data_IF_064039429680
#
_entry.id   IF_064039429680
#
_cell.length_a   1.000
_cell.length_b   1.000
_cell.length_c   1.000
_cell.angle_alpha   90.00
_cell.angle_beta   90.00
_cell.angle_gamma   90.00
#
_symmetry.space_group_name_H-M   'P 1'
#
loop_
_entity.id
_entity.type
_entity.pdbx_description
1 polymer ?
#
# COMPACT_ATOMS: atom_id res chain seq x y z
N UNK A 1 5.79 -1.68 -5.38
CA UNK A 1 6.06 -2.07 -6.44
C UNK A 1 6.42 -1.85 -7.19
N UNK A 2 8.03 -2.50 -7.33
CA UNK A 2 8.95 -2.42 -8.57
C UNK A 2 8.96 -3.76 -9.51
N UNK A 3 9.86 -3.26 -10.42
CA UNK A 3 10.28 -4.19 -11.62
C UNK A 3 11.30 -5.20 -11.10
N UNK A 4 12.07 -6.14 -11.22
CA UNK A 4 13.22 -6.76 -10.75
C UNK A 4 14.52 -6.43 -11.91
N UNK A 5 13.88 -5.97 -13.25
CA UNK A 5 14.69 -6.01 -14.19
C UNK A 5 14.63 -4.42 -14.99
N UNK A 6 15.91 -4.06 -14.92
CA UNK A 6 15.74 -2.78 -15.08
C UNK A 6 16.08 -2.56 -16.33
N UNK A 7 15.32 -3.54 -17.45
CA UNK A 7 15.36 -3.30 -19.03
C UNK A 7 14.22 -3.12 -19.41
N UNK A 8 13.37 -3.67 -18.18
CA UNK A 8 11.59 -3.88 -18.16
C UNK A 8 11.01 -2.99 -17.23
N UNK A 9 11.23 -1.49 -17.35
CA UNK A 9 10.36 -0.92 -16.40
C UNK A 9 8.84 -1.28 -16.35
N UNK A 10 8.51 -1.38 -15.15
CA UNK A 10 6.64 -1.04 -14.54
C UNK A 10 6.33 0.56 -15.82
N UNK A 11 6.77 1.33 -15.61
CA UNK A 11 6.81 2.26 -16.45
C UNK A 11 5.88 2.04 -17.94
N UNK A 12 6.70 1.24 -18.52
CA UNK A 12 6.46 1.24 -20.30
C UNK A 12 5.49 0.12 -20.20
N UNK A 13 4.55 -0.36 -19.00
CA UNK A 13 3.66 -1.18 -19.49
C UNK A 13 1.84 -0.72 -19.27
N UNK A 14 1.27 -0.82 -20.12
CA UNK A 14 -0.01 -0.49 -20.19
C UNK A 14 -1.07 -0.41 -19.13
N UNK A 15 -1.24 0.65 -18.66
CA UNK A 15 -2.38 0.37 -17.56
C UNK A 15 -3.54 -0.27 -17.31
N UNK A 16 -3.85 -0.61 -18.71
CA UNK A 16 -5.17 -1.45 -18.94
C UNK A 16 -4.36 -3.01 -18.27
N UNK A 17 -3.52 -3.46 -18.99
CA UNK A 17 -2.92 -4.74 -18.21
C UNK A 17 -3.01 -4.59 -16.84
N UNK A 18 -1.53 -3.56 -16.44
CA UNK A 18 -1.69 -3.25 -14.65
C UNK A 18 -3.22 -3.67 -14.36
N UNK A 19 -4.02 -2.74 -14.77
CA UNK A 19 -5.66 -3.04 -14.07
C UNK A 19 -5.79 -4.22 -13.98
N UNK A 20 -5.91 -4.79 -14.92
CA UNK A 20 -6.51 -5.98 -15.13
C UNK A 20 -5.44 -7.11 -14.53
N UNK A 21 -5.09 -7.36 -13.84
CA UNK A 21 -3.84 -8.47 -13.68
C UNK A 21 -4.08 -7.94 -11.97
N UNK A 22 -3.98 -6.65 -11.31
CA UNK A 22 -4.29 -6.33 -10.08
C UNK A 22 -5.90 -6.89 -9.85
N UNK A 23 -6.75 -6.70 -10.55
CA UNK A 23 -8.19 -7.21 -10.63
C UNK A 23 -8.34 -8.46 -10.30
N UNK A 24 -7.80 -9.29 -11.44
CA UNK A 24 -7.80 -10.77 -11.50
C UNK A 24 -7.15 -11.16 -9.93
N UNK A 25 -6.59 -10.36 -9.42
CA UNK A 25 -5.67 -11.32 -7.93
C UNK A 25 -6.28 -10.54 -6.35
N UNK A 26 -6.84 -8.97 -6.82
CA UNK A 26 -7.41 -8.51 -5.54
C UNK A 26 -8.91 -8.11 -5.39
N UNK A 27 -9.23 -8.61 -6.57
CA UNK A 27 -10.62 -7.87 -6.71
C UNK A 27 -10.71 -6.92 -7.38
N UNK A 28 -11.90 -6.69 -7.27
CA UNK A 28 -12.92 -5.26 -8.46
C UNK A 28 -12.18 -4.06 -7.22
N UNK A 29 -12.23 -3.77 -5.90
CA UNK A 29 -12.39 -2.82 -5.30
C UNK A 29 -10.76 -2.40 -5.09
N UNK A 30 -9.86 -3.01 -5.64
CA UNK A 30 -8.09 -2.41 -5.95
C UNK A 30 -7.89 -1.17 -6.33
N UNK A 31 -7.27 -0.83 -5.17
CA UNK A 31 -6.84 1.02 -5.87
C UNK A 31 -5.24 0.89 -6.16
N UNK A 32 -4.87 1.51 -7.48
CA UNK A 32 -4.16 1.55 -7.62
C UNK A 32 -3.26 3.17 -7.99
N UNK A 33 -1.88 3.53 -7.68
CA UNK A 33 -1.71 4.39 -8.74
C UNK A 33 0.02 4.09 -9.31
N UNK A 34 0.11 4.82 -10.70
CA UNK A 34 1.18 5.14 -10.51
C UNK A 34 2.05 6.18 -10.51
N UNK A 35 3.38 5.69 -9.82
CA UNK A 35 4.21 6.69 -9.79
C UNK A 35 4.93 7.59 -10.07
N UNK A 36 5.60 8.83 -10.06
CA UNK A 36 6.85 9.30 -11.28
C UNK A 36 7.97 8.84 -11.51
N UNK A 37 8.22 7.85 -10.26
CA UNK A 37 9.18 6.57 -10.19
C UNK A 37 9.66 6.02 -11.17
N UNK A 38 8.09 5.23 -11.99
CA UNK A 38 7.56 4.20 -12.51
C UNK A 38 6.94 3.18 -11.56
N UNK A 39 7.39 3.46 -10.53
CA UNK A 39 6.45 2.14 -9.49
C UNK A 39 5.19 2.01 -9.41
N UNK A 40 4.71 0.92 -8.99
CA UNK A 40 3.01 0.92 -8.68
C UNK A 40 2.73 1.05 -7.34
N UNK A 41 2.14 2.19 -7.03
CA UNK A 41 1.90 2.08 -5.30
C UNK A 41 0.35 1.59 -5.29
N UNK A 42 -0.09 -0.07 -4.81
CA UNK A 42 -1.45 -0.56 -4.36
C UNK A 42 -2.02 -0.43 -2.91
N UNK A 43 -3.25 -0.14 -2.91
CA UNK A 43 -3.99 0.36 -2.00
C UNK A 43 -4.75 -0.95 -1.81
N UNK A 44 -4.72 -1.55 -0.29
CA UNK A 44 -5.37 -2.43 -0.03
C UNK A 44 -6.31 -2.59 1.04
N UNK A 45 -7.53 -3.44 1.30
CA UNK A 45 -8.54 -3.16 1.98
C UNK A 45 -8.48 -3.79 3.30
N UNK A 46 -8.06 -5.69 2.67
CA UNK A 46 -8.18 -6.54 3.63
C UNK A 46 -6.89 -7.48 3.82
N UNK A 47 -6.55 -8.11 4.90
CA UNK A 47 -4.98 -8.74 5.16
C UNK A 47 -5.08 -9.88 3.62
N UNK A 48 -6.03 -10.44 3.45
CA UNK A 48 -5.31 -11.56 2.24
C UNK A 48 -5.38 -10.82 1.30
N UNK A 49 -5.41 -9.58 0.78
CA UNK A 49 -4.94 -8.96 -0.40
C UNK A 49 -3.85 -8.67 -0.43
N UNK A 50 -3.62 -8.05 0.78
CA UNK A 50 -2.06 -7.67 1.33
C UNK A 50 -1.25 -8.76 1.27
N UNK A 51 -1.41 -10.13 1.76
CA UNK A 51 -0.52 -11.55 1.48
C UNK A 51 -0.50 -11.92 -0.02
N UNK A 52 -1.76 -11.47 -0.60
CA UNK A 52 -1.64 -12.13 -1.74
C UNK A 52 -0.93 -11.84 -2.74
N UNK A 53 -0.90 -9.86 -2.52
CA UNK A 53 0.39 -9.01 -3.13
C UNK A 53 1.52 -9.27 -3.05
N UNK A 54 2.03 -9.43 -1.72
CA UNK A 54 3.38 -9.87 -1.19
C UNK A 54 3.85 -11.38 -1.52
N UNK A 55 3.32 -11.94 -1.87
CA UNK A 55 3.53 -13.39 -2.79
C UNK A 55 3.63 -13.16 -3.91
N UNK A 56 3.02 -12.26 -4.57
CA UNK A 56 3.34 -12.04 -6.24
C UNK A 56 4.47 -12.11 -6.65
N UNK A 57 4.88 -12.16 -7.53
CA UNK A 57 6.38 -12.12 -8.18
C UNK A 57 6.41 -11.62 -9.48
N UNK A 58 5.53 -11.72 -10.25
CA UNK A 58 5.22 -11.88 -11.87
C UNK A 58 4.04 -10.83 -11.97
N UNK A 59 3.77 -9.92 -12.56
CA UNK A 59 2.90 -9.01 -13.22
C UNK A 59 3.14 -9.11 -14.60
N UNK A 60 1.91 -9.83 -15.60
CA UNK A 60 1.69 -10.22 -16.48
C UNK A 60 3.15 -10.64 -17.39
N UNK A 61 3.91 -10.09 -17.58
CA UNK A 61 5.17 -10.30 -18.25
C UNK A 61 6.38 -9.78 -17.73
N UNK A 62 5.99 -9.27 -16.53
CA UNK A 62 7.56 -8.83 -15.82
C UNK A 62 7.81 -9.05 -14.39
N UNK A 63 9.02 -9.70 -14.04
CA UNK A 63 8.88 -9.81 -12.59
C UNK A 63 9.27 -8.95 -11.75
N UNK A 64 8.18 -9.06 -10.62
CA UNK A 64 8.31 -7.61 -10.01
C UNK A 64 8.55 -8.17 -8.78
N UNK A 65 8.68 -6.85 -7.48
CA UNK A 65 9.36 -7.02 -6.63
C UNK A 65 8.15 -6.00 -5.86
N UNK A 66 7.71 -6.98 -4.43
CA UNK A 66 6.37 -5.65 -4.09
C UNK A 66 6.80 -5.73 -2.55
N UNK A 67 6.86 -4.85 -1.85
CA UNK A 67 7.27 -4.31 -0.62
C UNK A 67 6.31 -3.78 -0.13
N UNK A 68 5.70 -4.21 1.10
CA UNK A 68 5.20 -3.11 2.26
C UNK A 68 5.39 -1.97 2.31
N UNK A 69 4.26 -0.51 2.23
CA UNK A 69 5.12 0.54 2.43
C UNK A 69 4.57 1.35 4.11
N UNK A 70 6.10 1.12 4.18
CA UNK A 70 6.12 1.72 5.66
C UNK A 70 5.66 2.82 6.55
N UNK A 71 4.48 3.52 5.65
CA UNK A 71 4.43 4.48 6.48
C UNK A 71 2.48 4.62 6.11
N UNK A 72 1.62 3.66 5.29
CA UNK A 72 0.95 4.17 4.48
C UNK A 72 -0.62 2.84 5.20
N UNK A 73 -0.03 1.98 6.33
CA UNK A 73 -0.79 1.26 7.40
C UNK A 73 -1.21 1.75 8.64
N UNK A 74 -0.59 2.73 8.77
CA UNK A 74 -1.55 3.75 10.02
C UNK A 74 -2.03 5.29 9.23
N UNK A 75 -3.48 5.37 9.63
CA UNK A 75 -3.86 6.37 10.10
C UNK A 75 -3.56 6.86 11.58
N UNK A 76 -2.50 7.60 11.71
CA UNK A 76 -2.63 8.40 13.20
C UNK A 76 -3.73 8.34 13.64
N UNK A 77 -4.50 7.51 14.32
CA UNK A 77 -5.72 8.03 14.85
C UNK A 77 -5.45 8.64 15.64
N UNK A 78 -5.45 9.96 15.90
CA UNK A 78 -5.54 11.08 16.13
C UNK A 78 -7.18 11.20 16.78
N UNK A 79 -7.55 10.91 17.83
CA UNK A 79 -9.07 11.48 18.12
C UNK A 79 -8.71 13.03 19.27
N UNK A 80 -9.21 13.92 17.90
CA UNK A 80 -9.10 14.89 18.92
C UNK A 80 -10.42 14.97 19.93
N UNK A 81 -10.04 15.19 21.28
CA UNK A 81 -10.79 15.20 22.19
C UNK A 81 -10.11 16.88 22.75
N UNK A 82 -11.43 17.11 23.10
CA UNK A 82 -11.51 18.46 23.51
C UNK A 82 -10.88 18.29 25.47
N UNK A 83 -11.66 17.18 25.71
CA UNK A 83 -11.24 17.33 27.28
C UNK A 83 -9.85 16.85 27.07
N UNK A 84 -8.94 16.54 26.45
CA UNK A 84 -7.34 16.72 26.45
C UNK A 84 -6.68 17.66 26.01
N UNK A 85 -7.60 18.68 26.06
CA UNK A 85 -6.69 20.16 25.59
C UNK A 85 -6.12 20.82 26.98
N UNK A 86 -4.61 20.24 27.10
CA UNK A 86 -4.02 20.98 27.99
C UNK A 86 -3.28 20.09 28.98
N UNK A 87 -4.24 19.00 28.83
CA UNK A 87 -3.59 17.77 29.72
C UNK A 87 -1.90 17.19 29.08
N UNK A 88 -1.53 16.62 29.63
CA UNK A 88 0.20 16.42 29.77
C UNK A 88 0.43 15.19 29.41
N UNK A 89 1.00 14.47 28.24
CA UNK A 89 1.60 14.10 27.29
C UNK A 89 1.76 12.27 29.03
N UNK A 90 2.11 12.35 30.22
CA UNK A 90 2.54 11.84 31.17
C UNK A 90 1.50 11.33 31.59
N UNK A 91 0.32 12.51 32.09
CA UNK A 91 -1.54 12.01 32.44
C UNK A 91 -2.15 11.15 31.79
N UNK A 92 -1.96 11.36 30.18
CA UNK A 92 -2.43 10.69 29.03
C UNK A 92 -2.03 9.37 29.14
N UNK A 93 -0.77 9.55 28.96
CA UNK A 93 -0.19 7.69 29.21
C UNK A 93 -0.13 6.76 30.19
N UNK A 94 -0.70 7.59 31.52
CA UNK A 94 -0.76 6.92 32.99
C UNK A 94 -2.18 6.70 32.76
N UNK A 95 -3.28 7.32 32.14
CA UNK A 95 -4.58 6.79 31.91
C UNK A 95 -4.92 5.39 30.64
N UNK A 96 -3.84 5.65 29.75
CA UNK A 96 -4.30 4.32 28.79
C UNK A 96 -3.10 3.19 29.29
N UNK A 97 -2.74 3.12 30.79
CA UNK A 97 -1.90 1.81 31.11
C UNK A 97 -3.18 0.84 31.61
#
# INVERSE_FOLDING_TARGET
MQSDDPQKPLRKVSPFAVARELRNLLGPSCRFKKLPTGDLLVEVQAKFQSDALLSMKELATHKVHVTAHRTLNTRLGVVPDEDLIGVSEDEILEGFK
#
